data_IF_068305990882
#
_entry.id   IF_068305990882
#
_cell.length_a   1.000
_cell.length_b   1.000
_cell.length_c   1.000
_cell.angle_alpha   90.00
_cell.angle_beta   90.00
_cell.angle_gamma   90.00
#
_symmetry.space_group_name_H-M   'P 1'
#
loop_
_entity.id
_entity.type
_entity.pdbx_description
1 polymer ?
#
# COMPACT_ATOMS: atom_id res chain seq x y z
N UNK A 1 35.38 -18.84 26.22
CA UNK A 1 36.50 -18.72 24.88
C UNK A 1 35.24 -18.10 24.71
N UNK A 2 35.19 -16.65 23.96
CA UNK A 2 34.57 -16.03 23.38
C UNK A 2 34.29 -16.39 22.05
N UNK A 3 33.21 -16.66 21.15
CA UNK A 3 32.89 -16.35 20.17
C UNK A 3 33.16 -15.46 18.94
N UNK A 4 34.30 -15.52 18.37
CA UNK A 4 34.67 -14.07 17.46
C UNK A 4 33.42 -13.75 16.75
N UNK A 5 32.68 -13.07 16.91
CA UNK A 5 31.40 -12.62 15.93
C UNK A 5 32.28 -12.08 14.76
N UNK A 6 32.39 -12.91 13.85
CA UNK A 6 32.74 -12.79 12.05
C UNK A 6 31.93 -11.96 11.78
N UNK A 7 32.33 -10.50 11.03
CA UNK A 7 31.40 -9.79 10.92
C UNK A 7 31.07 -9.95 9.76
N UNK A 8 29.67 -10.20 9.32
CA UNK A 8 29.00 -10.61 8.21
C UNK A 8 29.15 -9.14 7.33
N UNK A 9 29.88 -9.21 6.31
CA UNK A 9 30.77 -8.34 5.59
C UNK A 9 29.05 -7.88 4.83
N UNK A 10 28.71 -6.80 4.98
CA UNK A 10 27.07 -6.56 4.77
C UNK A 10 27.08 -6.28 3.18
N UNK A 11 25.88 -6.87 2.76
CA UNK A 11 25.61 -7.72 1.41
C UNK A 11 25.40 -6.09 0.51
N UNK A 12 26.28 -5.67 -0.17
CA UNK A 12 25.46 -4.46 -0.96
C UNK A 12 25.67 -4.79 -2.27
N UNK A 13 24.16 -5.35 -2.30
CA UNK A 13 23.43 -5.52 -3.36
C UNK A 13 23.19 -4.73 -5.04
N UNK A 14 23.49 -3.25 -4.54
CA UNK A 14 23.06 -2.01 -5.28
C UNK A 14 24.91 -1.18 -5.57
N UNK A 15 26.07 -2.16 -5.48
CA UNK A 15 27.28 -1.62 -5.75
C UNK A 15 27.41 -0.19 -5.18
N UNK A 16 27.01 0.27 -4.13
CA UNK A 16 26.83 1.52 -3.47
C UNK A 16 28.35 2.12 -3.32
N UNK A 17 28.88 1.18 -2.59
CA UNK A 17 30.56 2.04 -2.74
C UNK A 17 31.53 2.08 -3.74
N UNK A 18 31.08 0.85 -4.64
CA UNK A 18 31.89 1.41 -6.01
C UNK A 18 31.15 2.28 -6.52
N UNK A 19 29.99 2.64 -6.89
CA UNK A 19 29.42 3.69 -7.19
C UNK A 19 29.48 5.15 -6.70
N UNK A 20 29.26 5.27 -5.65
CA UNK A 20 30.55 6.27 -4.44
C UNK A 20 31.90 6.82 -5.23
N UNK A 21 32.45 5.88 -5.44
CA UNK A 21 34.24 5.86 -5.62
C UNK A 21 33.88 6.78 -6.99
N UNK A 22 33.35 5.59 -7.88
CA UNK A 22 32.99 6.04 -9.35
C UNK A 22 32.88 7.71 -9.30
N UNK A 23 31.73 8.17 -8.53
CA UNK A 23 31.30 9.39 -8.81
C UNK A 23 32.19 10.13 -8.30
N UNK A 24 33.24 9.71 -6.95
CA UNK A 24 34.37 11.13 -6.74
C UNK A 24 35.27 10.57 -7.69
N UNK A 25 35.57 9.99 -8.86
CA UNK A 25 36.27 9.98 -9.48
C UNK A 25 35.50 10.93 -10.94
N UNK A 26 34.35 10.61 -10.84
CA UNK A 26 33.94 11.56 -12.15
C UNK A 26 34.16 13.31 -11.56
N UNK A 27 33.83 13.38 -9.88
CA UNK A 27 34.42 14.70 -9.86
C UNK A 27 35.37 15.66 -9.81
N UNK A 28 36.28 14.25 -10.22
CA UNK A 28 37.90 15.05 -10.06
C UNK A 28 38.11 15.59 -11.40
N UNK A 29 37.52 14.66 -12.14
CA UNK A 29 37.61 14.50 -13.61
C UNK A 29 36.92 15.59 -14.22
N UNK A 30 35.90 16.26 -13.95
CA UNK A 30 35.20 17.71 -14.21
C UNK A 30 35.80 18.55 -14.69
N UNK A 31 35.26 19.57 -15.71
CA UNK A 31 35.54 21.14 -15.45
C UNK A 31 35.51 21.46 -14.86
N UNK A 32 34.76 21.30 -13.52
CA UNK A 32 34.83 22.63 -12.66
C UNK A 32 35.74 22.82 -12.01
N UNK A 33 36.23 24.21 -11.16
CA UNK A 33 36.68 24.50 -10.63
C UNK A 33 37.48 24.16 -9.60
N UNK A 34 38.58 23.61 -9.13
CA UNK A 34 38.95 23.33 -8.23
C UNK A 34 38.96 23.60 -6.89
N UNK A 35 38.16 25.02 -6.40
CA UNK A 35 37.72 25.31 -5.26
C UNK A 35 36.17 24.52 -5.16
N UNK A 36 35.62 24.57 -5.99
CA UNK A 36 34.01 23.99 -6.09
C UNK A 36 34.48 22.46 -5.89
N UNK A 37 35.26 21.85 -6.31
CA UNK A 37 35.51 20.33 -6.51
C UNK A 37 35.37 20.39 -4.79
N UNK A 38 36.37 20.81 -3.61
CA UNK A 38 36.93 21.02 -2.51
C UNK A 38 35.68 21.17 -1.68
N UNK A 39 34.98 22.30 -2.07
CA UNK A 39 33.60 22.75 -1.41
C UNK A 39 32.97 21.55 -1.36
N UNK A 40 32.57 20.80 -2.27
CA UNK A 40 31.45 19.61 -2.46
C UNK A 40 31.81 18.18 -1.36
N UNK A 41 33.23 18.41 -1.75
CA UNK A 41 33.83 17.00 -0.75
C UNK A 41 33.63 16.95 0.63
N UNK A 42 33.93 18.54 1.16
CA UNK A 42 34.19 19.46 2.38
C UNK A 42 32.64 19.44 3.50
N UNK A 43 31.69 19.52 2.20
CA UNK A 43 30.28 20.21 2.46
C UNK A 43 29.87 18.32 2.83
N UNK A 44 30.01 16.93 1.76
CA UNK A 44 29.77 15.55 2.28
C UNK A 44 30.48 15.22 3.19
N UNK A 45 31.69 15.69 3.33
CA UNK A 45 32.04 15.43 5.01
C UNK A 45 31.41 15.99 5.93
N UNK A 46 31.22 17.36 6.27
CA UNK A 46 30.66 17.96 7.18
C UNK A 46 29.12 17.03 7.52
N UNK A 47 28.32 16.87 6.44
CA UNK A 47 27.06 15.65 6.60
C UNK A 47 27.41 14.40 7.24
N UNK A 48 28.59 13.48 6.44
CA UNK A 48 29.11 12.13 7.00
C UNK A 48 29.29 12.57 8.69
N UNK A 49 30.31 13.51 9.34
CA UNK A 49 30.59 13.52 10.33
C UNK A 49 29.41 14.54 11.40
N UNK A 50 28.28 15.18 11.35
CA UNK A 50 27.15 15.68 12.18
C UNK A 50 26.03 14.84 11.92
N UNK A 51 25.59 14.49 10.44
CA UNK A 51 23.99 13.65 10.51
C UNK A 51 24.63 12.31 10.00
N UNK A 52 25.90 11.50 10.31
CA UNK A 52 25.59 10.16 10.00
C UNK A 52 25.20 9.89 8.64
N UNK A 53 25.28 10.73 7.34
CA UNK A 53 24.55 10.20 6.07
C UNK A 53 25.44 9.00 5.09
N UNK A 54 24.08 7.83 5.23
CA UNK A 54 24.24 7.22 3.96
C UNK A 54 25.58 7.03 2.80
N UNK A 55 25.81 6.21 2.53
CA UNK A 55 26.94 6.21 1.19
C UNK A 55 25.58 6.63 -0.38
N UNK A 56 24.84 6.04 -0.29
CA UNK A 56 23.99 6.69 -1.51
C UNK A 56 23.55 7.87 -1.31
N UNK A 57 23.19 8.67 -0.01
CA UNK A 57 23.07 10.27 0.40
C UNK A 57 24.25 11.39 -0.06
N UNK A 58 25.28 10.03 0.15
CA UNK A 58 26.64 10.97 -0.37
C UNK A 58 27.25 11.36 -2.04
N UNK A 59 26.40 10.21 -2.67
CA UNK A 59 26.63 9.75 -4.15
C UNK A 59 25.78 11.24 -4.49
N UNK A 60 24.78 10.86 -4.57
CA UNK A 60 23.63 12.06 -4.12
C UNK A 60 24.20 13.38 -4.45
N UNK A 61 24.55 13.52 -3.47
CA UNK A 61 24.81 15.23 -2.85
C UNK A 61 26.38 15.56 -4.08
N UNK A 62 27.37 15.06 -3.81
CA UNK A 62 28.42 15.14 -4.71
C UNK A 62 27.93 14.72 -6.27
N UNK A 63 26.88 14.29 -6.94
CA UNK A 63 26.30 14.09 -8.14
C UNK A 63 25.31 15.61 -8.54
N UNK A 64 24.40 15.73 -7.84
CA UNK A 64 24.05 16.83 -7.80
C UNK A 64 24.68 18.47 -7.34
N UNK A 65 25.50 18.44 -6.35
CA UNK A 65 26.57 19.53 -6.61
C UNK A 65 27.50 19.71 -7.82
N UNK A 66 28.44 18.84 -8.44
CA UNK A 66 28.51 18.91 -9.36
C UNK A 66 27.87 19.30 -10.72
N UNK A 67 27.02 18.75 -10.86
CA UNK A 67 25.89 19.23 -12.12
C UNK A 67 25.86 20.67 -11.89
N UNK A 68 25.29 21.19 -10.08
CA UNK A 68 24.93 22.78 -10.26
C UNK A 68 26.16 23.30 -10.38
N UNK A 69 27.42 23.32 -9.85
CA UNK A 69 28.55 23.69 -10.46
C UNK A 69 28.97 23.56 -11.65
N UNK A 70 29.24 22.92 -12.97
CA UNK A 70 28.89 23.04 -13.98
C UNK A 70 27.95 23.78 -14.37
N UNK A 71 26.84 23.90 -14.53
CA UNK A 71 25.38 24.58 -14.94
C UNK A 71 26.17 26.38 -14.39
N UNK A 72 26.55 26.07 -13.02
CA UNK A 72 26.79 27.66 -12.61
C UNK A 72 27.86 28.45 -13.40
N UNK A 73 28.91 27.92 -13.43
CA UNK A 73 30.14 28.10 -14.29
C UNK A 73 31.06 29.27 -13.58
N UNK A 74 30.95 29.25 -12.29
CA UNK A 74 31.46 30.44 -11.05
C UNK A 74 31.59 29.67 -10.01
N UNK A 75 32.57 29.88 -9.23
CA UNK A 75 32.92 29.28 -7.36
C UNK A 75 31.71 29.69 -6.85
N UNK A 76 31.25 28.68 -6.27
CA UNK A 76 30.31 28.88 -5.25
C UNK A 76 30.30 30.05 -4.12
N UNK A 77 31.51 30.10 -3.18
CA UNK A 77 31.81 31.10 -2.84
C UNK A 77 31.63 32.39 -3.08
N UNK A 78 31.92 32.87 -4.44
CA UNK A 78 31.70 34.03 -4.91
C UNK A 78 30.73 34.15 -5.88
N UNK A 79 29.72 33.21 -5.87
CA UNK A 79 28.36 33.41 -6.53
C UNK A 79 27.25 34.48 -5.96
N UNK A 80 27.02 35.07 -6.87
CA UNK A 80 25.85 36.21 -6.21
C UNK A 80 24.58 36.08 -6.00
N UNK A 81 23.79 36.21 -5.54
CA UNK A 81 22.13 36.18 -5.44
C UNK A 81 21.88 35.92 -7.33
N UNK A 82 22.19 36.66 -8.33
CA UNK A 82 21.78 36.47 -9.34
C UNK A 82 22.33 35.79 -10.78
N UNK A 83 23.77 35.32 -9.90
CA UNK A 83 24.26 34.22 -10.38
C UNK A 83 23.58 32.67 -10.03
N UNK A 84 22.64 32.57 -9.06
CA UNK A 84 22.01 31.76 -8.29
C UNK A 84 20.44 31.71 -9.17
N UNK A 85 19.92 32.80 -9.45
CA UNK A 85 19.04 33.11 -9.95
C UNK A 85 18.86 32.88 -11.79
N UNK A 86 20.07 32.86 -12.49
CA UNK A 86 20.35 32.26 -13.84
C UNK A 86 20.27 30.87 -13.62
N UNK A 87 20.76 30.18 -12.58
CA UNK A 87 21.04 28.84 -12.46
C UNK A 87 19.44 28.47 -12.09
N UNK A 88 18.91 28.42 -11.14
CA UNK A 88 17.29 28.06 -11.01
C UNK A 88 16.65 28.64 -12.42
N UNK A 89 16.54 29.57 -12.75
CA UNK A 89 16.40 29.73 -14.36
C UNK A 89 16.31 28.85 -14.68
N UNK A 90 18.41 28.29 -15.20
CA UNK A 90 18.36 27.04 -16.04
C UNK A 90 17.61 25.91 -15.78
N UNK A 91 17.56 25.56 -14.07
CA UNK A 91 17.08 24.17 -14.09
C UNK A 91 15.86 23.99 -14.16
N UNK A 92 14.98 25.12 -14.27
CA UNK A 92 13.26 25.34 -14.47
C UNK A 92 13.24 25.30 -16.43
N UNK A 93 14.16 25.77 -16.74
CA UNK A 93 13.57 25.97 -18.24
C UNK A 93 14.43 25.07 -19.00
N UNK A 94 15.40 24.16 -19.05
CA UNK A 94 16.57 23.15 -19.54
C UNK A 94 15.98 21.60 -19.64
N UNK A 95 15.81 21.38 -20.87
CA UNK A 95 15.97 19.99 -21.12
C UNK A 95 17.49 19.62 -20.64
N UNK A 96 17.76 18.95 -20.19
CA UNK A 96 18.90 18.45 -19.52
C UNK A 96 19.39 16.91 -20.96
N UNK A 97 20.06 17.12 -21.20
CA UNK A 97 20.82 15.89 -22.07
C UNK A 97 21.39 15.05 -21.26
N UNK A 98 20.50 13.48 -21.16
CA UNK A 98 21.11 12.67 -20.52
C UNK A 98 21.21 11.66 -21.85
N UNK A 99 22.75 11.54 -22.16
CA UNK A 99 23.21 10.70 -23.06
C UNK A 99 22.73 11.52 -24.61
N UNK A 100 22.24 10.95 -25.44
CA UNK A 100 21.58 11.57 -26.97
C UNK A 100 20.69 12.35 -27.03
N UNK A 101 19.59 12.20 -25.49
CA UNK A 101 18.52 12.93 -25.84
C UNK A 101 18.59 13.79 -24.73
N UNK A 102 17.76 15.29 -25.27
CA UNK A 102 16.91 16.20 -24.44
C UNK A 102 15.95 15.83 -23.66
N UNK A 103 15.80 15.89 -22.57
CA UNK A 103 14.97 15.39 -21.51
C UNK A 103 14.35 16.24 -20.36
N UNK A 104 13.28 16.66 -20.09
CA UNK A 104 12.52 18.12 -19.31
C UNK A 104 13.10 16.95 -17.58
N UNK A 105 13.18 17.77 -16.63
CA UNK A 105 13.84 17.93 -15.59
C UNK A 105 12.26 17.73 -14.90
N UNK A 106 12.39 16.76 -14.22
CA UNK A 106 10.93 15.87 -13.44
C UNK A 106 10.73 17.03 -12.00
N UNK A 107 9.73 17.08 -11.98
CA UNK A 107 9.45 18.03 -10.94
C UNK A 107 10.11 17.45 -9.36
N UNK A 108 10.41 16.21 -9.33
CA UNK A 108 10.92 15.23 -8.45
C UNK A 108 12.69 16.09 -8.22
N UNK A 109 12.74 15.70 -9.45
CA UNK A 109 14.10 16.04 -9.49
C UNK A 109 14.64 17.56 -8.99
N UNK A 110 13.92 18.54 -9.85
CA UNK A 110 13.79 19.63 -9.63
C UNK A 110 13.79 20.03 -7.86
N UNK A 111 12.67 19.40 -7.58
CA UNK A 111 13.09 19.40 -5.90
C UNK A 111 14.25 18.86 -5.10
N UNK A 112 15.06 18.40 -5.75
CA UNK A 112 16.19 17.55 -5.33
C UNK A 112 17.08 18.52 -5.16
N UNK A 113 16.92 19.34 -6.69
CA UNK A 113 18.71 19.75 -6.61
C UNK A 113 18.50 21.59 -5.91
N UNK A 114 17.45 21.95 -5.90
CA UNK A 114 16.77 23.01 -4.35
C UNK A 114 17.10 22.65 -3.26
N UNK A 115 16.62 21.83 -2.97
CA UNK A 115 16.48 21.65 -1.35
C UNK A 115 18.35 21.15 -1.12
N UNK A 116 18.79 20.24 -2.26
CA UNK A 116 20.58 20.00 -2.08
C UNK A 116 21.17 21.61 -2.01
N UNK A 117 21.05 22.50 -2.99
CA UNK A 117 21.66 24.08 -3.43
C UNK A 117 21.51 24.31 -1.58
N UNK A 118 19.76 24.69 -1.37
CA UNK A 118 19.89 25.14 -0.17
C UNK A 118 20.70 24.83 1.02
N UNK A 119 20.49 23.62 1.21
CA UNK A 119 21.46 22.90 2.19
C UNK A 119 22.84 23.39 2.03
N UNK A 120 23.49 23.14 0.66
CA UNK A 120 24.83 23.66 0.69
C UNK A 120 25.15 25.02 0.73
N UNK A 121 24.09 26.14 0.50
CA UNK A 121 24.70 27.17 0.70
C UNK A 121 24.46 27.69 2.19
N UNK A 122 23.62 27.42 3.16
CA UNK A 122 23.48 27.27 4.57
C UNK A 122 24.57 26.98 5.17
N UNK A 123 25.24 25.47 4.78
CA UNK A 123 26.23 24.98 5.35
C UNK A 123 27.86 26.25 4.88
N UNK A 124 28.00 26.41 3.87
CA UNK A 124 28.96 27.58 3.02
C UNK A 124 29.10 28.79 3.73
N UNK A 125 27.92 28.98 3.69
CA UNK A 125 27.71 30.76 4.75
C UNK A 125 27.63 30.51 6.14
N UNK A 126 27.47 29.45 6.94
CA UNK A 126 27.04 28.78 8.06
C UNK A 126 26.02 29.91 8.77
N UNK A 127 24.81 29.81 8.00
CA UNK A 127 23.86 30.63 8.48
C UNK A 127 22.37 30.24 7.64
N UNK A 128 21.40 30.52 8.14
CA UNK A 128 20.01 29.47 8.16
C UNK A 128 19.42 30.49 6.71
N UNK A 129 19.78 31.11 6.34
CA UNK A 129 18.95 31.80 5.21
C UNK A 129 20.05 32.93 4.76
N UNK A 130 21.20 31.87 3.53
CA UNK A 130 22.03 32.40 2.54
C UNK A 130 21.00 33.47 2.03
N UNK A 131 21.29 35.13 1.36
CA UNK A 131 20.81 35.60 0.52
C UNK A 131 20.96 34.77 -0.42
N UNK A 132 21.42 34.64 -0.76
CA UNK A 132 21.61 33.89 -2.42
C UNK A 132 20.43 32.61 -3.00
N UNK A 133 20.16 32.21 -1.62
CA UNK A 133 19.14 30.62 -1.75
C UNK A 133 17.56 30.71 -0.83
N UNK A 134 17.74 31.40 -0.03
CA UNK A 134 16.62 31.77 1.12
C UNK A 134 15.18 32.00 0.06
N UNK A 135 15.10 32.78 -1.02
CA UNK A 135 14.39 33.16 -1.69
C UNK A 135 13.61 32.26 -2.80
N UNK A 136 14.38 30.95 -2.64
CA UNK A 136 14.07 29.87 -3.57
C UNK A 136 13.08 29.25 -2.99
N UNK A 137 11.75 28.53 -3.51
CA UNK A 137 10.81 27.70 -2.94
C UNK A 137 10.60 26.61 -3.76
N UNK A 138 11.28 25.35 -2.98
CA UNK A 138 11.27 24.41 -3.78
C UNK A 138 9.98 23.63 -3.92
N UNK A 139 9.70 23.01 -5.76
CA UNK A 139 8.24 22.78 -6.01
C UNK A 139 8.27 21.90 -5.00
N UNK A 140 6.74 21.29 -4.70
CA UNK A 140 5.85 20.94 -4.10
C UNK A 140 5.54 19.55 -5.10
N UNK A 141 6.04 18.97 -5.99
CA UNK A 141 5.24 17.56 -6.62
C UNK A 141 4.38 16.74 -6.03
N UNK A 142 3.37 16.50 -6.51
CA UNK A 142 2.29 15.90 -6.33
C UNK A 142 2.94 14.20 -6.42
N UNK A 143 2.48 13.45 -5.93
CA UNK A 143 2.68 11.96 -6.11
C UNK A 143 1.59 11.66 -7.17
N UNK A 144 2.37 11.39 -8.31
CA UNK A 144 1.32 10.95 -9.56
C UNK A 144 0.73 9.38 -8.52
N UNK A 145 -0.60 9.87 -8.90
CA UNK A 145 -1.60 8.41 -8.89
C UNK A 145 -1.51 7.49 -10.01
N UNK A 146 -1.55 6.23 -9.39
CA UNK A 146 -0.97 5.66 -10.16
C UNK A 146 -2.98 5.40 -11.08
N UNK A 147 -2.41 4.78 -11.84
CA UNK A 147 -4.24 4.10 -12.66
C UNK A 147 -4.20 2.72 -12.27
N UNK A 148 -5.64 2.06 -11.99
CA UNK A 148 -5.63 0.74 -12.03
C UNK A 148 -4.86 0.10 -12.96
N UNK A 149 -5.15 0.65 -13.97
CA UNK A 149 -4.41 -0.37 -15.33
C UNK A 149 -2.88 -0.24 -15.15
N UNK A 150 -2.66 0.46 -14.97
CA UNK A 150 -0.96 0.70 -14.48
C UNK A 150 -0.21 -0.13 -13.64
N UNK A 151 -1.33 -1.09 -12.25
CA UNK A 151 -0.90 -2.20 -11.51
C UNK A 151 -0.64 -3.10 -12.37
N UNK A 152 0.38 -3.63 -11.68
CA UNK A 152 0.55 -5.61 -12.14
C UNK A 152 -0.56 -6.20 -11.41
N UNK A 153 -1.20 -6.97 -11.97
CA UNK A 153 -2.00 -7.74 -11.40
C UNK A 153 -1.32 -9.43 -10.53
N UNK A 154 -2.40 -9.73 -10.20
CA UNK A 154 -1.52 -11.63 -9.85
C UNK A 154 -1.45 -12.41 -10.83
N UNK A 155 -2.13 -12.20 -11.89
CA UNK A 155 -2.27 -12.57 -13.45
C UNK A 155 -0.98 -12.52 -14.23
N UNK A 156 -0.93 -10.80 -13.95
CA UNK A 156 0.46 -11.00 -14.89
C UNK A 156 1.37 -11.29 -14.18
N UNK A 157 1.52 -11.21 -12.65
CA UNK A 157 2.98 -11.98 -12.01
C UNK A 157 2.76 -13.46 -12.07
N UNK A 158 1.89 -14.29 -12.84
CA UNK A 158 2.01 -15.64 -12.81
C UNK A 158 2.12 -15.74 -14.47
N UNK A 159 1.48 -14.73 -15.49
CA UNK A 159 1.91 -14.83 -16.28
C UNK A 159 3.40 -14.61 -16.75
N UNK A 160 4.49 -13.81 -15.81
CA UNK A 160 5.62 -13.82 -16.23
C UNK A 160 6.59 -15.23 -15.43
N UNK A 161 6.05 -15.79 -14.36
CA UNK A 161 6.38 -16.90 -14.02
C UNK A 161 6.46 -17.86 -14.73
N UNK A 162 4.80 -17.98 -15.32
CA UNK A 162 5.14 -19.15 -16.82
C UNK A 162 6.17 -19.17 -17.85
N UNK A 163 6.48 -17.68 -18.41
CA UNK A 163 7.56 -17.00 -19.15
C UNK A 163 9.04 -17.46 -18.67
N UNK A 164 9.18 -18.01 -17.49
CA UNK A 164 10.87 -18.23 -16.91
C UNK A 164 10.71 -19.71 -16.93
N UNK A 165 12.04 -19.78 -17.28
CA UNK A 165 12.70 -20.94 -17.91
C UNK A 165 13.24 -22.02 -16.47
N UNK A 166 13.51 -21.47 -15.39
CA UNK A 166 14.06 -22.16 -13.83
C UNK A 166 12.93 -21.91 -13.07
N UNK A 167 13.35 -22.66 -12.06
CA UNK A 167 12.53 -22.45 -10.54
C UNK A 167 12.28 -20.88 -9.59
N UNK A 168 14.02 -20.59 -10.22
CA UNK A 168 14.32 -19.38 -9.68
C UNK A 168 13.39 -17.99 -9.98
N UNK A 169 13.86 -17.67 -11.38
CA UNK A 169 12.69 -17.08 -12.02
C UNK A 169 11.90 -16.66 -11.74
N UNK A 170 11.15 -18.03 -11.96
CA UNK A 170 9.57 -18.52 -11.97
C UNK A 170 9.16 -17.67 -10.20
N UNK A 171 10.00 -18.14 -9.25
CA UNK A 171 9.25 -17.51 -8.13
C UNK A 171 9.64 -15.95 -8.09
N UNK A 172 10.56 -15.63 -7.98
CA UNK A 172 10.48 -13.99 -8.22
C UNK A 172 9.70 -13.34 -8.78
N UNK A 173 8.51 -13.14 -10.00
CA UNK A 173 7.33 -12.54 -9.64
C UNK A 173 6.66 -12.56 -9.08
N UNK A 174 6.10 -13.96 -8.72
CA UNK A 174 5.13 -14.29 -7.43
C UNK A 174 5.84 -14.00 -6.07
N UNK A 175 6.91 -13.71 -5.65
CA UNK A 175 7.58 -13.54 -4.29
C UNK A 175 7.31 -12.34 -3.94
N UNK A 176 7.74 -11.33 -5.50
CA UNK A 176 7.77 -10.13 -4.88
C UNK A 176 6.25 -9.98 -4.65
N UNK A 177 4.96 -10.07 -5.74
CA UNK A 177 3.97 -9.40 -5.34
C UNK A 177 3.27 -10.54 -4.17
N UNK A 178 3.46 -11.46 -3.88
CA UNK A 178 2.77 -11.91 -2.45
C UNK A 178 3.51 -11.41 -0.85
N UNK A 179 4.38 -11.02 -1.26
CA UNK A 179 5.40 -10.54 0.10
C UNK A 179 5.49 -9.17 0.09
N UNK A 180 5.31 -8.23 -1.24
CA UNK A 180 5.49 -7.08 -0.86
C UNK A 180 6.68 -6.45 -0.54
N UNK A 181 7.91 -7.03 -0.30
CA UNK A 181 9.58 -6.62 0.44
C UNK A 181 9.37 -5.69 -0.45
N UNK A 182 10.47 -4.98 0.31
CA UNK A 182 11.40 -3.96 -0.85
C UNK A 182 12.59 -4.79 -1.61
N UNK A 183 13.01 -4.70 -2.42
CA UNK A 183 14.12 -5.84 -3.03
C UNK A 183 15.76 -6.05 -2.28
N UNK A 184 15.44 -5.10 -1.42
CA UNK A 184 16.64 -5.07 -0.50
C UNK A 184 16.27 -6.42 0.95
N UNK A 185 15.10 -6.62 0.87
CA UNK A 185 14.60 -7.16 2.13
C UNK A 185 14.92 -8.32 1.37
N UNK A 186 14.43 -9.21 0.01
CA UNK A 186 13.96 -9.59 -0.69
C UNK A 186 15.31 -10.61 -0.93
N UNK A 187 16.29 -10.11 -1.16
CA UNK A 187 17.64 -10.52 -1.79
C UNK A 187 18.82 -10.76 -0.65
N UNK A 188 18.29 -9.91 0.37
CA UNK A 188 19.27 -10.12 1.80
C UNK A 188 18.74 -11.30 2.63
N UNK A 189 17.58 -11.56 2.57
CA UNK A 189 17.05 -13.09 3.08
C UNK A 189 18.20 -14.53 2.93
N UNK A 190 17.84 -15.24 3.69
CA UNK A 190 19.12 -16.65 3.74
C UNK A 190 17.80 -17.44 3.96
N UNK A 191 18.68 -19.16 3.62
CA UNK A 191 17.29 -20.11 3.76
C UNK A 191 17.14 -20.44 4.90
N UNK A 192 17.49 -20.06 6.45
CA UNK A 192 17.47 -20.14 7.60
C UNK A 192 16.13 -19.35 7.53
N UNK A 193 15.98 -18.21 7.23
CA UNK A 193 14.91 -17.37 7.26
C UNK A 193 13.80 -17.35 6.25
N UNK A 194 13.14 -18.66 6.03
CA UNK A 194 12.39 -19.13 5.23
C UNK A 194 11.25 -20.18 6.65
N UNK A 195 10.55 -19.87 7.41
CA UNK A 195 9.71 -20.64 8.13
C UNK A 195 8.09 -20.78 7.14
N UNK A 196 8.05 -22.36 7.29
CA UNK A 196 6.18 -22.63 6.74
C UNK A 196 5.29 -22.75 7.78
N UNK A 197 4.22 -22.85 7.31
CA UNK A 197 3.41 -22.58 7.77
C UNK A 197 2.42 -23.34 7.57
N UNK A 198 1.39 -24.31 8.36
CA UNK A 198 0.27 -25.21 7.73
C UNK A 198 0.86 -26.21 6.40
N UNK A 199 1.86 -26.60 6.50
CA UNK A 199 2.58 -27.22 5.93
C UNK A 199 2.87 -26.93 4.55
N UNK A 200 3.02 -26.07 4.31
CA UNK A 200 3.87 -25.02 3.24
C UNK A 200 2.60 -24.43 2.74
N UNK A 201 1.55 -24.12 2.92
CA UNK A 201 0.29 -23.01 2.36
C UNK A 201 0.66 -21.76 2.20
N UNK A 202 1.82 -21.64 3.75
CA UNK A 202 2.11 -20.09 3.85
C UNK A 202 3.52 -20.35 4.18
N UNK A 203 4.03 -19.30 3.93
CA UNK A 203 5.93 -18.86 4.57
C UNK A 203 6.38 -17.61 5.56
N UNK A 204 6.17 -17.60 6.43
CA UNK A 204 6.73 -16.57 7.40
C UNK A 204 8.23 -16.43 6.92
N UNK A 205 8.36 -14.74 6.22
CA UNK A 205 9.92 -14.30 5.87
C UNK A 205 10.63 -13.77 6.92
N UNK A 206 11.81 -13.74 8.09
CA UNK A 206 12.12 -13.19 8.94
C UNK A 206 12.80 -12.30 8.40
N UNK A 207 12.68 -10.93 8.40
CA UNK A 207 13.52 -9.46 8.19
C UNK A 207 14.52 -9.42 8.88
N UNK A 208 16.34 -9.80 8.29
CA UNK A 208 16.97 -9.20 9.06
C UNK A 208 17.50 -8.04 8.75
N UNK A 209 17.16 -7.66 7.69
CA UNK A 209 17.40 -5.96 7.45
C UNK A 209 16.38 -5.51 7.00
N UNK A 210 15.92 -4.04 7.58
CA UNK A 210 14.53 -3.58 7.66
C UNK A 210 15.50 -1.89 7.51
N UNK A 211 14.67 -1.15 6.88
CA UNK A 211 14.56 0.63 6.99
C UNK A 211 14.56 1.09 8.43
N UNK A 212 12.98 0.61 8.20
CA UNK A 212 12.20 1.42 9.68
C UNK A 212 11.80 0.87 10.62
N UNK A 213 11.03 -0.51 10.21
CA UNK A 213 10.94 -1.38 11.20
C UNK A 213 10.51 -2.59 10.97
N UNK A 214 11.16 -3.52 11.86
CA UNK A 214 11.46 -4.72 11.82
C UNK A 214 9.84 -5.52 11.84
N UNK A 215 9.60 -6.81 10.71
CA UNK A 215 8.29 -7.20 10.25
C UNK A 215 8.61 -8.71 9.73
N UNK A 216 7.77 -9.70 10.15
CA UNK A 216 8.12 -10.85 9.45
C UNK A 216 6.93 -11.12 9.15
N UNK A 217 6.56 -10.74 7.41
CA UNK A 217 5.48 -10.91 7.13
C UNK A 217 4.92 -12.70 6.46
N UNK A 218 3.89 -12.97 6.97
CA UNK A 218 2.93 -13.54 6.31
C UNK A 218 2.82 -13.47 4.70
N UNK A 219 2.86 -14.77 4.15
CA UNK A 219 3.25 -14.44 2.76
C UNK A 219 2.31 -16.22 2.19
N UNK A 220 1.35 -15.87 1.07
CA UNK A 220 0.34 -17.06 1.01
C UNK A 220 0.67 -16.87 -0.54
N UNK A 221 0.35 -16.09 -1.12
CA UNK A 221 0.57 -16.15 -2.45
C UNK A 221 2.14 -16.02 -2.81
N UNK A 222 2.28 -16.88 -3.54
CA UNK A 222 4.09 -17.27 -3.99
C UNK A 222 4.74 -18.06 -2.97
N UNK A 223 4.25 -18.55 -2.28
CA UNK A 223 5.03 -19.64 -0.94
C UNK A 223 4.93 -20.83 -1.55
N UNK A 224 4.33 -21.94 -2.24
CA UNK A 224 4.37 -22.80 -3.11
C UNK A 224 6.37 -22.43 -3.77
N UNK A 225 5.48 -21.32 -4.98
CA UNK A 225 6.85 -21.31 -5.82
C UNK A 225 7.94 -20.92 -5.05
N UNK A 226 7.84 -20.48 -3.79
CA UNK A 226 9.44 -19.98 -3.08
C UNK A 226 9.70 -21.61 -2.53
N UNK A 227 8.66 -22.54 -2.19
CA UNK A 227 9.68 -23.64 -1.37
C UNK A 227 9.98 -24.53 -2.75
N UNK A 228 9.39 -24.70 -3.75
CA UNK A 228 9.66 -24.92 -4.76
C UNK A 228 11.21 -24.89 -5.30
N UNK A 229 11.46 -23.24 -5.34
CA UNK A 229 12.51 -22.76 -5.72
C UNK A 229 13.89 -23.05 -4.68
N UNK A 230 13.18 -23.18 -3.24
CA UNK A 230 13.99 -23.47 -2.27
C UNK A 230 14.83 -25.34 -2.57
N UNK A 231 13.55 -26.28 -2.91
CA UNK A 231 13.99 -27.65 -3.28
C UNK A 231 15.01 -27.55 -4.01
N UNK A 232 14.88 -26.87 -5.47
CA UNK A 232 15.95 -26.81 -6.65
C UNK A 232 16.79 -25.66 -6.52
N UNK A 233 17.23 -25.09 -4.84
CA UNK A 233 17.87 -24.22 -4.54
C UNK A 233 19.87 -25.13 -4.76
N UNK A 234 20.78 -24.80 -5.37
CA UNK A 234 22.18 -25.19 -5.50
C UNK A 234 22.89 -25.49 -4.50
N UNK A 235 22.38 -24.14 -3.11
CA UNK A 235 23.07 -24.74 -2.22
C UNK A 235 22.04 -24.75 -1.08
N UNK A 236 21.17 -25.69 -1.32
CA UNK A 236 20.15 -26.08 -0.66
C UNK A 236 20.38 -26.65 0.80
N UNK A 237 21.44 -27.56 1.19
CA UNK A 237 22.06 -27.69 2.40
C UNK A 237 22.73 -27.13 3.12
N UNK A 238 23.17 -25.66 2.89
CA UNK A 238 23.63 -24.41 3.55
C UNK A 238 22.44 -23.71 3.80
N UNK A 239 21.86 -23.56 4.80
CA UNK A 239 20.94 -22.81 5.70
C UNK A 239 21.56 -21.39 5.93
N UNK A 240 22.60 -21.24 5.99
CA UNK A 240 23.53 -19.65 5.82
C UNK A 240 23.21 -18.88 4.45
N UNK A 241 23.03 -19.91 3.30
CA UNK A 241 23.20 -19.28 1.86
C UNK A 241 21.84 -18.38 1.53
N UNK A 242 22.28 -17.43 0.95
CA UNK A 242 21.19 -16.42 0.79
C UNK A 242 19.95 -17.11 -0.32
N UNK A 243 18.76 -16.96 -0.13
CA UNK A 243 17.80 -17.30 -0.39
C UNK A 243 17.77 -17.52 -2.38
N UNK A 244 17.84 -15.96 -2.54
CA UNK A 244 18.27 -15.91 -3.91
C UNK A 244 19.78 -15.82 -4.41
N UNK A 245 19.93 -16.44 -5.16
CA UNK A 245 21.55 -16.66 -5.87
C UNK A 245 21.91 -16.75 -7.46
N UNK A 246 22.64 -16.21 -7.47
CA UNK A 246 22.93 -16.34 -9.10
C UNK A 246 23.20 -17.89 -9.64
N UNK A 247 23.08 -18.32 -10.85
CA UNK A 247 23.08 -19.91 -11.06
C UNK A 247 24.33 -20.26 -11.50
N UNK A 248 24.80 -18.81 -11.84
CA UNK A 248 26.25 -19.62 -12.79
C UNK A 248 27.47 -19.49 -12.01
N UNK A 249 27.42 -19.12 -10.86
CA UNK A 249 28.47 -18.69 -9.54
C UNK A 249 28.17 -18.93 -8.47
N UNK A 250 26.99 -18.83 -7.92
CA UNK A 250 26.35 -19.46 -6.78
C UNK A 250 26.79 -17.79 -5.99
N UNK A 251 26.90 -16.68 -6.01
CA UNK A 251 26.92 -15.60 -5.44
C UNK A 251 25.58 -14.99 -5.12
N UNK A 252 25.31 -14.41 -4.30
CA UNK A 252 24.09 -13.72 -4.21
C UNK A 252 23.58 -13.00 -5.25
N UNK A 253 22.26 -13.14 -5.36
CA UNK A 253 21.96 -12.35 -6.36
C UNK A 253 21.67 -10.45 -6.41
N UNK A 254 21.97 -10.22 -7.52
CA UNK A 254 22.10 -8.84 -7.61
C UNK A 254 21.21 -7.68 -7.74
N UNK A 255 21.06 -6.73 -7.12
CA UNK A 255 19.40 -5.96 -7.77
C UNK A 255 19.32 -5.61 -9.16
N UNK A 256 20.69 -5.11 -10.26
CA UNK A 256 20.65 -4.82 -11.16
C UNK A 256 20.11 -6.01 -12.14
N UNK A 257 20.73 -7.42 -11.65
CA UNK A 257 20.41 -8.77 -12.47
C UNK A 257 18.93 -9.13 -12.09
N UNK A 258 18.79 -8.42 -10.87
CA UNK A 258 16.96 -8.88 -10.94
C UNK A 258 16.26 -7.70 -11.34
N UNK A 259 16.64 -6.88 -11.81
CA UNK A 259 15.53 -5.83 -12.09
C UNK A 259 15.95 -6.51 -13.69
N UNK A 260 16.79 -6.84 -14.63
CA UNK A 260 16.95 -7.13 -16.02
C UNK A 260 16.39 -8.36 -16.00
N UNK A 261 16.47 -9.27 -14.92
CA UNK A 261 15.36 -10.51 -15.25
C UNK A 261 13.98 -10.64 -15.48
N UNK A 262 13.58 -9.12 -14.39
CA UNK A 262 11.86 -8.97 -14.24
C UNK A 262 11.22 -7.97 -15.32
N UNK A 263 12.21 -7.46 -15.99
CA UNK A 263 11.93 -6.53 -17.64
C UNK A 263 11.96 -8.03 -18.65
N UNK A 264 12.69 -9.05 -18.75
CA UNK A 264 12.73 -10.04 -19.53
C UNK A 264 11.54 -11.40 -19.42
N UNK A 265 11.16 -11.15 -18.45
CA UNK A 265 10.00 -12.27 -18.24
C UNK A 265 8.63 -11.49 -18.65
N UNK A 266 8.81 -10.13 -18.14
CA UNK A 266 7.66 -8.92 -18.37
C UNK A 266 7.28 -9.25 -19.86
N UNK A 267 8.52 -8.97 -20.97
CA UNK A 267 8.61 -8.94 -22.48
C UNK A 267 8.05 -10.33 -23.19
N UNK A 268 8.52 -10.70 -22.35
CA UNK A 268 8.22 -12.60 -22.70
C UNK A 268 6.64 -12.90 -22.45
N UNK A 269 6.46 -12.57 -21.27
CA UNK A 269 4.52 -12.30 -20.93
C UNK A 269 3.94 -11.51 -21.65
N UNK A 270 4.57 -10.61 -22.54
CA UNK A 270 3.87 -9.49 -23.42
C UNK A 270 3.23 -8.37 -22.29
N UNK A 271 3.59 -7.87 -21.14
CA UNK A 271 3.43 -7.09 -20.27
C UNK A 271 4.13 -5.45 -20.74
N UNK A 272 3.25 -4.58 -21.24
CA UNK A 272 3.22 -3.32 -21.36
C UNK A 272 3.43 -2.32 -20.19
N UNK A 273 3.37 -3.21 -19.16
CA UNK A 273 3.07 -2.19 -17.68
C UNK A 273 4.52 -2.37 -17.26
N UNK A 274 5.22 -1.20 -16.22
CA UNK A 274 6.02 -0.73 -15.65
C UNK A 274 6.71 -1.59 -14.45
N UNK A 275 7.25 -2.66 -15.36
CA UNK A 275 8.14 -4.01 -14.19
C UNK A 275 9.54 -3.55 -13.80
N UNK A 276 9.37 -3.55 -12.18
CA UNK A 276 10.20 -3.68 -11.28
C UNK A 276 10.47 -3.64 -9.67
N UNK A 277 10.96 -4.21 -8.63
CA UNK A 277 10.47 -4.39 -8.03
C UNK A 277 9.49 -3.46 -7.02
N UNK A 278 9.41 -2.31 -7.05
CA UNK A 278 8.58 -1.37 -6.55
C UNK A 278 7.32 -1.33 -7.00
N UNK A 279 7.41 -1.57 -8.11
CA UNK A 279 5.96 -1.70 -8.75
C UNK A 279 4.94 -3.11 -8.32
N UNK A 280 5.50 -4.46 -8.41
CA UNK A 280 4.86 -5.35 -7.40
C UNK A 280 4.72 -5.26 -6.32
N UNK A 281 5.49 -4.51 -5.12
CA UNK A 281 5.13 -3.90 -3.91
C UNK A 281 4.00 -3.25 -3.56
N UNK A 282 3.66 -2.02 -5.07
CA UNK A 282 2.75 -1.09 -5.22
C UNK A 282 1.54 -1.93 -5.20
N UNK A 283 1.52 -2.60 -6.15
CA UNK A 283 1.09 -4.05 -6.82
C UNK A 283 0.15 -4.81 -5.48
N UNK A 284 1.06 -5.25 -4.63
CA UNK A 284 0.72 -5.88 -3.63
C UNK A 284 -0.18 -5.10 -1.87
N UNK A 285 0.48 -4.04 -2.22
CA UNK A 285 0.03 -2.84 -1.14
C UNK A 285 -1.69 -2.22 -1.71
N UNK A 286 -1.99 -2.26 -3.28
CA UNK A 286 -3.03 -1.95 -3.85
C UNK A 286 -4.06 -3.01 -3.50
N UNK A 287 -3.94 -4.68 -3.45
CA UNK A 287 -4.39 -5.93 -3.15
C UNK A 287 -4.59 -5.99 -1.58
N UNK A 288 -3.91 -5.66 -0.76
CA UNK A 288 -4.11 -6.19 0.72
C UNK A 288 -4.64 -4.89 1.22
N UNK A 289 -4.82 -3.77 0.40
CA UNK A 289 -5.61 -2.59 0.90
C UNK A 289 -6.83 -2.62 0.97
N UNK A 290 -7.40 -3.79 0.21
CA UNK A 290 -9.23 -4.38 0.28
C UNK A 290 -9.36 -4.88 1.10
N UNK A 291 -8.10 -5.75 2.13
CA UNK A 291 -8.71 -6.88 3.63
C UNK A 291 -8.34 -6.56 4.64
N UNK A 292 -7.16 -5.32 4.72
CA UNK A 292 -6.51 -5.06 5.98
C UNK A 292 -6.84 -2.83 6.36
N UNK A 293 -7.04 -3.06 7.19
CA UNK A 293 -7.11 -1.92 8.29
C UNK A 293 -5.63 -0.86 7.77
N UNK A 294 -6.00 0.46 7.76
CA UNK A 294 -4.82 1.22 7.55
C UNK A 294 -3.48 0.72 8.33
N UNK A 295 -4.22 0.67 9.21
CA UNK A 295 -2.65 0.43 10.50
C UNK A 295 -2.09 -0.81 10.51
N UNK A 296 -3.34 -1.63 10.18
CA UNK A 296 -2.62 -3.16 9.58
C UNK A 296 -1.62 -3.35 8.30
N UNK A 297 -1.99 -2.45 7.46
CA UNK A 297 -1.14 -2.75 5.99
C UNK A 297 0.24 -1.81 6.32
N UNK A 298 -0.09 -0.96 6.88
CA UNK A 298 1.48 0.07 7.34
C UNK A 298 2.44 -0.99 8.11
N UNK A 299 1.58 -1.70 8.70
CA UNK A 299 2.58 -2.66 9.95
C UNK A 299 3.20 -3.86 9.12
N UNK A 300 2.04 -4.46 7.76
CA UNK A 300 2.44 -5.57 6.98
C UNK A 300 3.85 -4.80 5.80
N UNK A 301 3.73 -3.75 5.60
CA UNK A 301 4.80 -3.37 4.90
C UNK A 301 5.79 -2.49 5.49
N UNK A 302 5.73 -1.81 6.87
CA UNK A 302 6.95 -1.29 7.10
C UNK A 302 6.74 0.02 7.16
N UNK A 303 5.63 0.54 6.81
CA UNK A 303 5.68 2.13 6.94
C UNK A 303 5.47 2.55 8.26
N UNK A 304 6.00 3.82 8.86
CA UNK A 304 5.77 4.37 10.15
C UNK A 304 4.14 4.55 10.05
N UNK A 305 3.81 4.48 10.98
CA UNK A 305 1.60 4.99 11.24
C UNK A 305 1.63 6.73 11.11
N UNK A 306 2.50 7.78 10.90
CA UNK A 306 2.34 8.83 10.20
C UNK A 306 3.07 8.71 8.60
N UNK A 307 3.05 7.50 8.19
CA UNK A 307 3.48 7.60 6.85
C UNK A 307 2.16 7.93 5.68
N UNK A 308 2.90 8.52 4.91
CA UNK A 308 1.49 9.19 3.58
C UNK A 308 1.78 8.17 2.56
N UNK A 309 2.40 7.23 2.60
CA UNK A 309 2.69 6.58 1.73
C UNK A 309 1.34 5.61 1.14
N UNK A 310 0.45 5.58 2.00
CA UNK A 310 -0.78 4.61 1.91
C UNK A 310 -1.59 5.54 0.89
N UNK A 311 -1.71 6.84 0.57
CA UNK A 311 -1.63 7.88 -0.09
C UNK A 311 -1.95 7.59 -1.70
N UNK A 312 -1.33 7.03 -2.11
CA UNK A 312 -0.54 6.92 -3.19
C UNK A 312 -1.40 5.45 -3.54
N UNK A 313 -1.68 4.72 -2.93
CA UNK A 313 -2.58 2.75 -3.17
C UNK A 313 -3.97 3.51 -3.25
N UNK A 314 -4.56 4.57 -2.45
CA UNK A 314 -5.94 4.77 -1.45
C UNK A 314 -6.81 5.25 -2.87
N UNK A 315 -7.34 4.72 -3.69
CA UNK A 315 -8.20 4.71 -4.69
C UNK A 315 -9.83 5.16 -3.50
N UNK A 316 -9.94 6.04 -3.14
CA UNK A 316 -11.55 5.95 -2.74
C UNK A 316 -12.53 5.54 -4.01
N UNK A 317 -13.10 4.21 -3.68
CA UNK A 317 -13.96 3.66 -4.99
C UNK A 317 -15.33 3.91 -3.93
N UNK A 318 -15.95 4.68 -4.48
CA UNK A 318 -17.15 5.72 -3.27
C UNK A 318 -18.18 4.03 -3.79
N UNK A 319 -18.56 3.82 -4.49
CA UNK A 319 -19.27 1.99 -4.70
C UNK A 319 -18.95 1.13 -3.65
N UNK A 320 -17.64 1.02 -3.56
CA UNK A 320 -16.80 -0.15 -2.31
C UNK A 320 -17.22 0.61 -0.81
N UNK A 321 -17.08 1.78 -0.99
CA UNK A 321 -17.02 1.96 0.53
C UNK A 321 -18.79 1.67 1.03
N UNK A 322 -19.75 2.47 -0.35
CA UNK A 322 -20.86 1.58 0.56
C UNK A 322 -21.26 0.72 0.51
N UNK A 323 -20.82 -0.07 -0.54
CA UNK A 323 -20.88 -1.75 -0.17
C UNK A 323 -20.53 -2.13 0.89
N UNK A 324 -19.42 -1.73 1.61
CA UNK A 324 -18.41 -2.12 2.87
C UNK A 324 -19.72 -1.89 3.83
N UNK A 325 -19.98 -0.69 3.76
CA UNK A 325 -20.91 0.24 5.10
C UNK A 325 -22.56 -0.76 4.75
N UNK A 326 -22.75 -1.48 3.65
CA UNK A 326 -24.13 -2.19 3.18
C UNK A 326 -23.12 -3.63 4.19
N UNK A 327 -22.21 -4.22 4.22
CA UNK A 327 -21.92 -5.29 4.49
C UNK A 327 -21.98 -5.38 6.23
N UNK A 328 -21.52 -3.81 6.65
CA UNK A 328 -21.04 -3.77 8.32
C UNK A 328 -22.62 -3.93 8.60
N UNK A 329 -23.62 -2.97 7.69
CA UNK A 329 -24.82 -3.12 8.41
C UNK A 329 -25.74 -4.43 8.20
N UNK A 330 -25.28 -5.33 7.78
CA UNK A 330 -26.20 -6.54 7.34
C UNK A 330 -26.84 -6.51 6.24
N UNK A 331 -26.81 -5.57 5.10
CA UNK A 331 -27.76 -5.32 4.06
C UNK A 331 -27.00 -5.40 2.50
N UNK A 332 -25.59 -6.32 3.44
CA UNK A 332 -24.86 -7.05 1.78
C UNK A 332 -24.16 -8.52 2.52
N UNK A 333 -24.24 -9.31 1.82
CA UNK A 333 -23.51 -10.58 2.02
C UNK A 333 -21.99 -10.32 1.78
N UNK A 334 -21.38 -10.15 3.03
CA UNK A 334 -19.87 -10.23 3.41
C UNK A 334 -19.36 -10.98 2.62
N UNK A 335 -18.76 -10.46 1.32
CA UNK A 335 -17.45 -11.19 0.26
C UNK A 335 -16.49 -11.94 0.96
N UNK A 336 -15.93 -11.30 2.09
CA UNK A 336 -14.92 -12.09 3.02
C UNK A 336 -14.99 -11.56 4.51
N UNK A 337 -15.08 -12.85 5.34
CA UNK A 337 -15.88 -12.98 6.79
C UNK A 337 -14.79 -12.77 7.38
N UNK A 338 -14.93 -11.35 8.42
CA UNK A 338 -14.46 -11.03 9.29
C UNK A 338 -14.75 -9.47 9.96
N UNK A 339 -15.73 -9.37 10.16
CA UNK A 339 -15.97 -8.12 11.60
C UNK A 339 -17.24 -8.37 12.35
N UNK A 340 -17.34 -8.93 13.32
CA UNK A 340 -18.48 -9.96 13.90
C UNK A 340 -19.68 -8.97 13.63
N UNK A 341 -21.00 -9.76 13.01
CA UNK A 341 -21.90 -9.16 12.41
C UNK A 341 -22.44 -8.17 13.21
N UNK A 342 -22.28 -6.79 12.82
CA UNK A 342 -23.11 -6.21 13.90
C UNK A 342 -24.52 -6.15 13.69
N UNK A 343 -25.86 -6.11 15.19
CA UNK A 343 -26.87 -6.70 15.46
C UNK A 343 -27.43 -5.22 13.95
N UNK A 344 -28.21 -5.79 13.61
CA UNK A 344 -29.03 -5.49 12.26
C UNK A 344 -29.80 -4.10 12.48
N UNK A 345 -29.51 -3.49 11.87
CA UNK A 345 -30.03 -1.85 12.47
C UNK A 345 -31.17 -1.86 12.10
N UNK A 346 -32.21 -2.64 11.09
CA UNK A 346 -33.46 -2.29 10.23
C UNK A 346 -33.89 -4.17 10.74
N UNK A 347 -35.01 -4.06 10.64
CA UNK A 347 -36.12 -5.01 10.62
C UNK A 347 -37.36 -5.06 9.91
N UNK A 348 -37.27 -6.51 8.93
CA UNK A 348 -38.28 -6.74 8.20
C UNK A 348 -39.95 -6.76 8.57
N UNK A 349 -41.03 -6.39 8.09
CA UNK A 349 -42.10 -6.61 8.89
C UNK A 349 -42.80 -8.02 7.89
N UNK A 350 -43.11 -9.25 8.95
CA UNK A 350 -42.89 -10.40 8.60
C UNK A 350 -44.58 -10.30 7.57
N UNK A 351 -45.49 -9.38 7.57
CA UNK A 351 -46.59 -9.67 7.22
C UNK A 351 -46.91 -8.73 6.22
N UNK A 352 -46.49 -7.29 5.90
CA UNK A 352 -46.28 -6.14 4.63
C UNK A 352 -44.69 -5.92 3.97
N UNK A 353 -43.77 -6.72 4.57
CA UNK A 353 -42.69 -6.50 4.16
C UNK A 353 -41.40 -5.23 4.29
N UNK A 354 -42.35 -4.14 4.62
CA UNK A 354 -41.94 -2.93 5.12
C UNK A 354 -40.67 -3.24 5.91
N UNK A 355 -39.61 -2.47 5.80
CA UNK A 355 -38.35 -2.41 6.34
C UNK A 355 -38.44 -1.06 7.91
N UNK A 356 -38.11 -1.64 8.74
CA UNK A 356 -38.16 -0.51 9.95
C UNK A 356 -37.12 -0.54 10.77
N UNK A 357 -36.87 0.47 11.57
CA UNK A 357 -36.01 0.54 12.07
C UNK A 357 -35.81 -0.07 13.23
N UNK A 358 -34.59 -1.18 14.16
CA UNK A 358 -34.91 -2.04 14.78
C UNK A 358 -35.35 -1.78 16.18
N UNK A 359 -35.07 -0.51 16.58
CA UNK A 359 -35.64 -0.09 18.07
C UNK A 359 -37.45 -0.06 17.87
N UNK A 360 -37.94 0.14 16.57
CA UNK A 360 -39.68 0.21 16.53
C UNK A 360 -40.21 -1.09 16.85
N UNK A 361 -41.61 -0.85 17.64
CA UNK A 361 -41.79 -2.16 17.90
C UNK A 361 -43.32 -2.11 17.08
N UNK A 362 -43.73 -1.58 16.26
CA UNK A 362 -44.45 -1.61 15.32
C UNK A 362 -44.42 -1.32 14.01
N UNK A 363 -45.24 -1.90 13.20
CA UNK A 363 -44.65 -1.30 11.73
C UNK A 363 -45.53 0.12 10.98
N UNK A 364 -44.05 0.76 10.61
CA UNK A 364 -45.04 2.22 10.21
C UNK A 364 -46.00 2.51 9.59
N UNK A 365 -46.27 1.20 8.79
CA UNK A 365 -47.54 1.51 7.39
C UNK A 365 -48.50 0.29 7.89
N UNK A 366 -48.19 -0.90 8.46
CA UNK A 366 -49.24 -2.06 8.86
C UNK A 366 -49.69 -1.95 10.59
N UNK A 367 -49.53 -1.15 11.04
CA UNK A 367 -48.82 -1.28 12.10
C UNK A 367 -49.23 -2.01 12.95
N UNK A 368 -48.99 -3.33 12.75
CA UNK A 368 -48.78 -4.64 12.96
C UNK A 368 -47.65 -4.56 14.10
N UNK A 369 -47.37 -5.42 14.72
CA UNK A 369 -46.32 -5.66 15.80
C UNK A 369 -45.09 -6.31 14.78
N UNK A 370 -43.65 -6.15 15.15
CA UNK A 370 -42.70 -6.63 14.47
C UNK A 370 -41.69 -7.46 15.02
N UNK A 371 -42.21 -8.13 16.21
CA UNK A 371 -41.96 -9.21 17.06
C UNK A 371 -42.90 -10.39 16.74
N UNK A 372 -42.30 -11.56 16.59
CA UNK A 372 -43.25 -12.63 15.81
C UNK A 372 -44.26 -13.26 17.18
N UNK A 373 -43.06 -13.34 18.29
CA UNK A 373 -44.04 -13.64 19.48
C UNK A 373 -45.58 -13.12 19.54
N UNK A 374 -45.37 -11.72 19.31
CA UNK A 374 -46.20 -10.57 19.18
C UNK A 374 -47.09 -10.91 18.27
N UNK A 375 -47.20 -10.72 16.82
CA UNK A 375 -47.67 -11.45 16.01
C UNK A 375 -48.76 -12.76 16.72
N UNK A 376 -48.05 -13.76 16.90
CA UNK A 376 -48.99 -14.94 17.26
C UNK A 376 -49.92 -14.98 18.17
N UNK A 377 -49.61 -13.96 19.33
CA UNK A 377 -50.53 -13.22 20.42
C UNK A 377 -51.88 -12.81 20.26
N UNK A 378 -51.23 -11.78 18.94
CA UNK A 378 -52.33 -10.95 18.76
C UNK A 378 -53.38 -11.86 17.83
N UNK A 379 -52.99 -12.91 17.34
CA UNK A 379 -53.73 -13.83 16.42
C UNK A 379 -54.44 -15.15 17.20
N UNK A 380 -53.83 -15.11 18.02
CA UNK A 380 -54.34 -16.32 18.76
C UNK A 380 -55.76 -15.29 19.76
N UNK A 381 -55.12 -14.58 20.13
CA UNK A 381 -56.40 -13.33 20.98
C UNK A 381 -57.83 -13.25 20.53
N UNK A 382 -57.17 -12.95 18.72
CA UNK A 382 -58.49 -12.73 17.81
C UNK A 382 -59.27 -14.09 17.36
N UNK A 383 -58.48 -14.93 18.07
CA UNK A 383 -59.19 -16.33 17.32
C UNK A 383 -59.80 -16.75 18.40
N UNK A 384 -59.32 -16.63 19.51
CA UNK A 384 -60.17 -16.85 20.97
C UNK A 384 -61.50 -15.94 20.95
N UNK A 385 -61.17 -14.62 20.70
CA UNK A 385 -62.19 -13.94 20.11
C UNK A 385 -63.21 -14.22 19.49
N UNK A 386 -62.63 -14.71 18.66
CA UNK A 386 -63.96 -15.24 17.47
C UNK A 386 -64.76 -16.84 17.60
N UNK A 387 -64.34 -17.43 18.64
CA UNK A 387 -64.26 -18.75 18.59
C UNK A 387 -65.30 -18.37 19.88
N UNK A 388 -64.90 -17.32 21.01
CA UNK A 388 -65.57 -17.22 22.12
C UNK A 388 -67.13 -16.67 21.46
N UNK A 389 -67.00 -15.83 20.33
CA UNK A 389 -68.61 -14.86 19.76
C UNK A 389 -69.26 -16.61 19.29
N UNK A 390 -68.51 -17.40 18.40
CA UNK A 390 -69.20 -18.50 17.75
C UNK A 390 -70.27 -19.86 19.12
N UNK A 391 -69.01 -19.58 20.10
CA UNK A 391 -70.00 -20.46 21.37
C UNK A 391 -71.26 -19.40 22.37
N UNK A 392 -70.83 -18.54 22.35
CA UNK A 392 -72.21 -17.51 22.71
C UNK A 392 -73.51 -17.46 21.70
N UNK A 393 -73.07 -17.38 20.11
CA UNK A 393 -73.88 -17.30 19.63
C UNK A 393 -74.29 -19.11 19.41
N UNK A 394 -74.19 -20.40 20.36
CA UNK A 394 -74.94 -21.39 20.07
C UNK A 394 -74.97 -21.10 21.36
N UNK A 395 -74.79 -21.01 22.46
CA UNK A 395 -75.49 -21.70 23.95
C UNK A 395 -76.66 -20.55 24.00
N UNK A 396 -76.61 -19.71 23.87
CA UNK A 396 -77.81 -18.65 23.72
C UNK A 396 -78.19 -18.05 22.81
N UNK A 397 -78.65 -19.12 21.92
CA UNK A 397 -79.73 -18.03 20.49
C UNK A 397 -80.28 -16.73 20.82
N UNK A 398 -81.11 -16.94 22.07
CA UNK A 398 -81.54 -15.96 22.25
C UNK A 398 -81.47 -14.18 22.47
N UNK A 399 -79.78 -14.96 23.05
CA UNK A 399 -79.00 -13.36 22.78
C UNK A 399 -78.52 -12.82 21.42
N UNK A 400 -78.08 -14.10 20.52
CA UNK A 400 -77.89 -13.74 18.92
C UNK A 400 -79.28 -13.00 18.84
N UNK A 401 -80.77 -13.01 19.02
CA UNK A 401 -81.77 -12.94 18.45
C UNK A 401 -82.18 -11.48 18.83
N UNK A 402 -81.82 -11.34 19.89
CA UNK A 402 -82.00 -9.66 20.99
C UNK A 402 -81.00 -8.80 20.57
N UNK A 403 -79.45 -9.63 20.17
CA UNK A 403 -78.47 -8.69 19.85
C UNK A 403 -78.93 -8.09 18.50
N UNK A 404 -79.48 -9.05 17.34
CA UNK A 404 -80.34 -8.67 16.08
C UNK A 404 -81.11 -7.62 16.12
N UNK A 405 -81.99 -7.98 17.34
CA UNK A 405 -83.04 -6.91 17.65
C UNK A 405 -82.39 -5.70 17.87
N UNK A 406 -81.73 -5.68 18.47
CA UNK A 406 -81.09 -4.04 19.25
C UNK A 406 -80.48 -3.57 18.41
N UNK A 407 -79.82 -4.13 16.98
CA UNK A 407 -79.09 -3.49 15.67
C UNK A 407 -79.97 -3.16 14.64
N UNK A 408 -81.21 -4.20 14.83
CA UNK A 408 -82.29 -3.56 13.85
C UNK A 408 -82.91 -2.38 14.22
N UNK A 409 -82.68 -2.15 15.36
CA UNK A 409 -83.58 -1.13 16.65
C UNK A 409 -82.80 0.47 16.00
N UNK A 410 -81.23 -0.16 16.59
CA UNK A 410 -80.39 0.71 16.31
C UNK A 410 -79.89 1.35 14.25
N UNK A 411 -80.36 0.46 13.36
CA UNK A 411 -80.47 0.77 12.22
C UNK A 411 -81.88 1.71 11.60
N UNK A 412 -82.99 1.35 12.73
CA UNK A 412 -84.38 2.02 12.31
C UNK A 412 -84.17 3.43 12.79
N UNK A 413 -83.34 3.78 13.92
CA UNK A 413 -83.14 4.78 13.99
C UNK A 413 -82.68 5.38 13.48
N UNK A 414 -81.59 5.50 13.04
CA UNK A 414 -80.58 5.67 11.87
C UNK A 414 -81.18 5.63 9.99
N UNK A 415 -82.40 4.96 9.97
CA UNK A 415 -82.52 5.16 8.29
C UNK A 415 -84.00 6.13 8.27
N UNK A 416 -84.52 6.33 9.63
CA UNK A 416 -85.70 7.23 9.13
C UNK A 416 -86.82 6.29 9.00
N UNK A 417 -86.79 5.64 9.42
CA UNK A 417 -89.03 4.93 9.33
C UNK A 417 -89.36 4.23 10.51
#
# INVERSE_FOLDING_TARGET
MENPRIEEKELDIHHRKKSLENTKRILKQSKIGSRNKTLILEYVRSKVLGESIGVARQEKLIRHLRILAEHLGRQFDKAAKSDIEKLVEKLYSSEVKWGERKKKISEWSKYDYVVILKGFFQWLKNCKEPEETSWIKPPRPRPKRLKPADIISWEDAVAMSKAATNPRDRCLPLILWGSGLRIQELLTLKLKDVEQVNGGEAVILHLRQSKTDERDPLVVRGAAALLDWMHYHPLGDNENSYLFVNLQNNRPLEYPQTRLKLKELAKRAKIEKDVNPHAFRKASASYYLHFLTPSELKARFGWTQSSKQLDVYCFPDEDRVNQRLLEIHGLAAAENGSIGKPESMTKTCSVCGKVNEADREYCSICKRPLDMHRVTQVEELKRLGDESLEELEKEYPEINKLFKEILKRKFKTYLGT
#
